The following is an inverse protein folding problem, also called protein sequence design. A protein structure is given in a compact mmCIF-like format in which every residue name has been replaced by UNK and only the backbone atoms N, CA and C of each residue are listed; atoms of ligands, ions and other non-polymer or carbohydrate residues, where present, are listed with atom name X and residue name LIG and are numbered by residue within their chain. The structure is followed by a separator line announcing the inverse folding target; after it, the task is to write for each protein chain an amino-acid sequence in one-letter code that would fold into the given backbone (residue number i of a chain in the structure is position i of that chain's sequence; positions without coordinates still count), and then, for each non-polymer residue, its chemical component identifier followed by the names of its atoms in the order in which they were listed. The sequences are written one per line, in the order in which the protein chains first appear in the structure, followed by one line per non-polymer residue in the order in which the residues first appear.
data_IF_371291801214
#
_entry.id   IF_371291801214
#
_cell.length_a   1.000
_cell.length_b   1.000
_cell.length_c   1.000
_cell.angle_alpha   90.00
_cell.angle_beta   90.00
_cell.angle_gamma   90.00
#
_symmetry.space_group_name_H-M   'P 1'
#
loop_
_entity.id
_entity.type
_entity.pdbx_description
1 polymer ?
#
# COMPACT_ATOMS: atom_id res chain seq x y z
N UNK A 1 -6.80 -5.94 -13.84
CA UNK A 1 -6.16 -7.05 -13.28
C UNK A 1 -5.94 -6.93 -11.95
N UNK A 2 -6.50 -7.36 -10.67
CA UNK A 2 -5.93 -6.96 -9.51
C UNK A 2 -5.08 -8.40 -8.83
N UNK A 3 -4.30 -8.66 -8.41
CA UNK A 3 -3.74 -9.51 -7.75
C UNK A 3 -3.80 -9.70 -5.97
N UNK A 4 -4.55 -10.89 -5.51
CA UNK A 4 -4.51 -11.36 -4.12
C UNK A 4 -3.40 -11.75 -3.38
N UNK A 5 -3.33 -10.48 -3.26
CA UNK A 5 -1.66 -10.54 -2.46
C UNK A 5 -1.83 -11.32 -1.05
N UNK A 6 -0.51 -12.23 -0.81
CA UNK A 6 -0.56 -13.07 0.46
C UNK A 6 -0.29 -12.21 2.17
N UNK A 7 0.15 -11.02 1.78
CA UNK A 7 0.31 -10.35 3.14
C UNK A 7 -1.13 -9.80 3.04
N UNK A 8 -2.03 -9.75 2.76
CA UNK A 8 -3.32 -9.01 2.60
C UNK A 8 -4.15 -9.19 4.37
N UNK A 9 -4.13 -10.92 4.15
CA UNK A 9 -4.92 -11.46 5.59
C UNK A 9 -3.78 -11.36 6.52
N UNK A 10 -2.46 -10.66 6.92
CA UNK A 10 -1.82 -10.56 7.72
C UNK A 10 -2.43 -9.06 8.43
N UNK A 11 -2.30 -8.22 7.22
CA UNK A 11 -2.35 -6.50 7.50
C UNK A 11 -3.52 -6.48 8.46
N UNK A 12 -4.86 -6.88 7.43
CA UNK A 12 -6.22 -7.12 7.51
C UNK A 12 -6.55 -7.34 9.35
N UNK A 13 -5.85 -8.64 9.77
CA UNK A 13 -5.30 -8.81 11.54
C UNK A 13 -5.39 -7.55 11.85
N UNK A 14 -4.41 -6.73 12.06
CA UNK A 14 -3.62 -6.14 12.39
C UNK A 14 -4.32 -4.55 11.77
N UNK A 15 -5.37 -4.02 11.42
CA UNK A 15 -5.97 -3.20 11.06
C UNK A 15 -7.00 -2.58 12.57
N UNK A 16 -7.59 -3.63 13.34
CA UNK A 16 -8.12 -3.21 14.55
C UNK A 16 -7.15 -2.84 15.77
N UNK A 17 -5.94 -2.78 15.28
CA UNK A 17 -4.92 -3.11 16.45
C UNK A 17 -4.97 -1.85 17.51
N UNK A 18 -5.31 -0.93 17.07
CA UNK A 18 -4.97 0.05 17.42
C UNK A 18 -3.63 0.72 17.21
N UNK A 19 -2.64 0.36 16.16
CA UNK A 19 -1.71 0.75 15.89
C UNK A 19 -1.47 1.54 14.79
N UNK A 20 -0.61 1.93 14.01
CA UNK A 20 -0.34 2.50 12.66
C UNK A 20 -0.03 1.09 12.14
N UNK A 21 -0.59 1.18 10.99
CA UNK A 21 -0.37 -0.11 9.75
C UNK A 21 1.07 0.80 8.44
N UNK A 22 2.35 0.56 8.71
CA UNK A 22 2.72 1.13 7.91
C UNK A 22 3.29 0.06 6.65
N UNK A 23 2.83 0.30 5.49
CA UNK A 23 3.17 -0.51 4.34
C UNK A 23 4.55 0.18 3.61
N UNK A 24 5.16 -0.74 3.46
CA UNK A 24 7.10 -0.37 2.83
C UNK A 24 7.05 -1.21 1.80
N UNK A 25 7.98 -0.72 0.29
CA UNK A 25 8.00 -1.73 -0.82
C UNK A 25 8.16 -0.42 -2.14
N UNK A 26 9.00 -0.86 -2.91
CA UNK A 26 9.31 -0.10 -4.04
C UNK A 26 8.07 0.71 -4.45
N UNK A 27 8.93 1.59 -5.48
CA UNK A 27 7.62 1.61 -6.40
C UNK A 27 6.96 0.73 -7.33
N UNK A 28 5.69 0.69 -7.46
CA UNK A 28 5.09 0.15 -8.48
C UNK A 28 4.45 -1.30 -8.05
N UNK A 29 4.49 -1.71 -6.63
CA UNK A 29 4.49 -2.82 -6.32
C UNK A 29 3.30 -3.18 -5.77
N UNK A 30 2.37 -1.87 -6.08
CA UNK A 30 0.84 -1.78 -5.81
C UNK A 30 0.42 -1.76 -4.14
N UNK A 31 1.39 -0.66 -3.78
CA UNK A 31 0.92 -0.53 -2.29
C UNK A 31 -0.57 0.22 -2.49
N UNK A 32 -0.08 1.32 -2.70
CA UNK A 32 -1.58 2.15 -2.87
C UNK A 32 -3.01 1.10 -3.57
N UNK A 33 -2.86 0.38 -4.14
CA UNK A 33 -4.06 -0.84 -4.82
C UNK A 33 -4.55 -1.77 -3.94
N UNK A 34 -3.13 -2.22 -3.08
CA UNK A 34 -3.53 -2.68 -1.72
C UNK A 34 -4.49 -2.10 -1.20
N UNK A 35 -4.31 -1.24 -0.55
CA UNK A 35 -4.76 -0.38 0.82
C UNK A 35 -6.21 0.23 0.26
N UNK A 36 -6.35 0.46 -0.62
CA UNK A 36 -7.36 0.75 -1.79
C UNK A 36 -8.50 -0.33 -1.61
N UNK A 37 -7.72 -1.65 -1.65
CA UNK A 37 -8.75 -2.77 -1.78
C UNK A 37 -8.86 -3.12 -0.55
N UNK A 38 -8.12 -2.84 0.62
CA UNK A 38 -8.70 -3.56 2.10
C UNK A 38 -9.80 -2.52 2.60
N UNK A 39 -9.86 -1.29 1.87
CA UNK A 39 -10.61 -0.08 2.66
C UNK A 39 -12.11 -0.01 1.57
N UNK A 40 -12.15 -0.81 0.25
CA UNK A 40 -13.06 -0.85 -0.39
C UNK A 40 -14.47 -0.74 -0.03
N UNK A 41 -14.89 -0.96 1.53
CA UNK A 41 -15.81 -0.97 2.42
C UNK A 41 -16.09 0.43 3.10
N UNK A 42 -14.66 0.75 3.49
CA UNK A 42 -14.95 1.94 4.45
C UNK A 42 -15.09 3.24 3.89
N UNK A 43 -15.60 4.00 4.86
CA UNK A 43 -15.07 5.27 4.67
C UNK A 43 -14.11 6.29 4.80
N UNK A 44 -12.91 6.48 4.51
CA UNK A 44 -11.49 6.96 4.88
C UNK A 44 -10.83 8.34 4.27
N UNK A 45 -9.92 8.87 4.91
CA UNK A 45 -9.74 10.54 4.37
C UNK A 45 -8.13 9.77 3.83
N UNK A 46 -8.53 10.04 2.27
CA UNK A 46 -6.90 9.80 1.54
C UNK A 46 -6.19 10.96 1.80
N UNK A 47 -5.08 10.91 1.58
CA UNK A 47 -4.05 12.11 1.65
C UNK A 47 -2.62 11.73 0.99
N UNK A 48 -2.74 12.33 -0.20
CA UNK A 48 -1.43 11.86 -1.30
C UNK A 48 -0.57 12.55 -0.73
N UNK A 49 0.80 11.77 -0.65
CA UNK A 49 1.86 12.45 -0.42
C UNK A 49 2.85 13.47 -1.43
N UNK A 50 2.17 13.06 -2.97
CA UNK A 50 2.87 13.20 -3.84
C UNK A 50 1.90 14.69 -4.24
N UNK A 51 1.25 14.87 -3.90
CA UNK A 51 0.28 16.06 -4.02
C UNK A 51 1.05 17.57 -2.81
N UNK A 52 0.81 18.30 -3.29
CA UNK A 52 1.82 20.00 -2.90
C UNK A 52 1.14 20.23 -1.82
N UNK A 53 -0.36 20.48 -2.04
CA UNK A 53 -1.17 20.89 -1.31
C UNK A 53 -1.34 19.97 -0.02
N UNK A 54 -1.34 18.46 0.01
CA UNK A 54 -1.22 17.77 0.91
C UNK A 54 0.15 17.96 1.80
N UNK A 55 0.93 18.23 0.95
CA UNK A 55 2.07 18.53 2.01
C UNK A 55 2.05 19.57 2.68
N UNK A 56 1.97 20.63 1.78
CA UNK A 56 1.96 22.35 3.17
C UNK A 56 1.19 21.66 3.88
N UNK A 57 -0.09 21.36 3.93
CA UNK A 57 -1.40 21.73 4.60
C UNK A 57 -0.40 20.29 6.07
N UNK A 58 0.10 19.27 5.92
CA UNK A 58 0.90 18.42 6.91
C UNK A 58 2.02 18.91 7.07
N UNK A 59 2.89 19.72 6.55
CA UNK A 59 4.39 20.30 7.15
C UNK A 59 4.05 21.70 7.99
N UNK A 60 3.01 22.08 7.83
CA UNK A 60 2.82 22.96 9.18
C UNK A 60 1.23 22.68 9.81
N UNK A 61 0.64 21.70 10.10
CA UNK A 61 -0.57 21.71 10.46
C UNK A 61 0.10 21.21 11.71
N UNK A 62 -0.35 21.73 12.60
CA UNK A 62 -0.28 21.46 14.09
C UNK A 62 -1.43 20.77 15.14
N UNK A 63 -2.14 20.11 16.16
CA UNK A 63 -2.26 19.17 16.40
C UNK A 63 -4.13 19.19 15.77
N UNK A 64 -4.61 20.76 16.46
CA UNK A 64 -5.77 21.67 16.19
C UNK A 64 -5.92 21.12 14.27
N UNK A 65 -5.53 21.74 13.64
CA UNK A 65 -5.41 21.27 12.34
C UNK A 65 -5.59 19.87 11.59
N UNK A 66 -4.55 19.00 12.10
CA UNK A 66 -4.76 17.44 12.27
C UNK A 66 -6.38 17.35 12.75
N UNK A 67 -6.75 17.72 14.14
CA UNK A 67 -7.86 17.08 14.35
C UNK A 67 -9.38 17.54 13.56
N UNK A 68 -9.32 19.11 13.15
CA UNK A 68 -10.11 19.50 11.96
C UNK A 68 -10.18 18.42 10.97
N UNK A 69 -8.65 18.22 10.67
CA UNK A 69 -8.86 17.10 9.14
C UNK A 69 -9.33 16.09 9.20
N UNK A 70 -9.17 15.49 10.19
CA UNK A 70 -9.48 14.04 10.77
C UNK A 70 -11.08 13.53 11.21
N UNK A 71 -11.63 14.37 11.39
CA UNK A 71 -12.17 14.92 12.28
C UNK A 71 -14.02 13.57 11.89
N UNK A 72 -14.06 14.19 10.67
CA UNK A 72 -15.28 13.41 10.17
C UNK A 72 -15.01 11.78 9.60
N UNK A 73 -13.50 11.37 9.94
CA UNK A 73 -12.79 9.72 9.62
C UNK A 73 -12.48 9.08 10.74
N UNK A 74 -13.07 7.71 10.63
CA UNK A 74 -12.85 6.71 11.76
C UNK A 74 -11.45 6.02 10.82
N UNK A 75 -10.93 6.19 9.65
CA UNK A 75 -9.81 5.27 8.80
C UNK A 75 -8.82 6.88 8.41
N UNK A 76 -7.76 6.75 8.26
CA UNK A 76 -6.97 7.86 7.46
C UNK A 76 -6.10 6.77 6.97
N UNK A 77 -5.33 7.08 5.36
CA UNK A 77 -4.67 6.60 5.01
C UNK A 77 -4.02 7.56 3.98
N UNK A 78 -2.64 7.76 4.38
CA UNK A 78 -1.41 8.61 3.99
C UNK A 78 -0.44 7.36 2.49
N UNK A 79 -0.82 8.18 1.54
CA UNK A 79 0.47 7.42 0.71
C UNK A 79 1.83 7.87 0.28
N UNK A 80 2.52 7.92 -0.12
CA UNK A 80 4.19 8.05 -0.28
C UNK A 80 4.38 9.17 1.06
N UNK A 81 4.24 8.69 2.28
CA UNK A 81 4.82 9.56 3.00
C UNK A 81 6.11 10.02 3.96
N UNK A 82 6.95 9.45 2.42
CA UNK A 82 7.80 10.01 2.58
C UNK A 82 8.24 11.09 1.86
N UNK A 83 7.49 11.87 1.56
CA UNK A 83 7.58 13.26 0.53
C UNK A 83 6.86 14.38 1.33
N UNK A 84 6.57 13.91 2.56
CA UNK A 84 6.01 14.92 3.49
C UNK A 84 7.07 14.96 4.84
N UNK A 85 7.66 16.18 4.76
CA UNK A 85 8.59 16.04 5.97
C UNK A 85 8.08 16.33 7.45
N UNK A 86 8.53 15.52 8.21
CA UNK A 86 8.68 15.34 9.82
C UNK A 86 7.26 14.83 10.11
N UNK A 87 6.84 13.64 8.56
CA UNK A 87 5.49 13.24 8.71
C UNK A 87 5.48 12.16 10.15
N UNK A 88 7.06 11.67 10.73
CA UNK A 88 6.40 11.04 11.69
C UNK A 88 6.06 11.27 12.96
N UNK A 89 6.27 12.94 13.05
CA UNK A 89 5.67 12.83 14.59
C UNK A 89 4.39 13.63 14.22
N UNK A 90 3.68 13.95 12.98
CA UNK A 90 2.41 14.14 13.13
C UNK A 90 1.89 12.86 12.98
N UNK A 91 2.36 11.86 12.74
CA UNK A 91 1.81 10.40 13.18
C UNK A 91 1.81 9.96 14.46
N UNK A 92 2.78 10.26 15.00
CA UNK A 92 2.31 10.11 16.43
C UNK A 92 1.39 11.50 17.23
N UNK A 93 1.33 12.43 16.93
CA UNK A 93 0.21 12.87 16.83
C UNK A 93 -1.21 12.36 16.98
N UNK A 94 -1.35 12.21 15.34
CA UNK A 94 -2.25 11.29 15.34
C UNK A 94 -3.12 10.34 15.62
N UNK A 95 -2.17 9.29 16.03
CA UNK A 95 -1.86 8.30 16.88
C UNK A 95 -2.41 8.48 18.18
N UNK A 96 -1.72 9.29 18.78
CA UNK A 96 -1.72 9.36 20.51
C UNK A 96 -2.68 10.27 21.34
N UNK A 97 -2.85 11.22 20.21
CA UNK A 97 -3.96 12.55 20.54
C UNK A 97 -5.50 12.05 20.01
N UNK A 98 -5.90 11.67 18.88
CA UNK A 98 -6.86 11.99 17.84
C UNK A 98 -8.02 10.96 17.88
N UNK A 99 -7.49 9.47 18.30
CA UNK A 99 -8.44 8.39 18.42
C UNK A 99 -9.02 7.95 17.23
N UNK A 100 -8.00 8.08 15.86
CA UNK A 100 -8.16 7.79 14.82
C UNK A 100 -8.11 6.26 15.00
N UNK A 101 -9.05 5.29 14.66
CA UNK A 101 -8.95 3.67 14.79
C UNK A 101 -8.40 3.34 13.77
N UNK A 102 -7.71 3.74 12.36
CA UNK A 102 -7.43 3.00 11.59
C UNK A 102 -6.44 4.20 10.92
N UNK A 103 -5.24 3.95 11.27
CA UNK A 103 -4.14 5.11 10.80
C UNK A 103 -3.28 3.96 10.00
N UNK A 104 -3.03 4.25 8.54
CA UNK A 104 -2.54 3.70 7.30
C UNK A 104 -1.82 4.19 6.76
N UNK A 105 -0.42 3.82 6.47
CA UNK A 105 0.86 4.89 5.80
C UNK A 105 1.25 3.98 5.03
N UNK A 106 1.46 4.22 3.76
CA UNK A 106 2.64 3.55 2.81
C UNK A 106 3.94 4.26 2.39
N UNK A 107 4.84 3.67 2.28
CA UNK A 107 5.99 4.32 1.39
C UNK A 107 6.83 3.29 0.98
N UNK A 108 8.25 4.50 0.63
CA UNK A 108 9.03 3.83 -0.22
C UNK A 108 9.72 3.00 1.00
N UNK A 109 10.70 1.99 0.43
CA UNK A 109 11.67 1.07 1.31
C UNK A 109 12.80 1.92 1.81
N UNK A 110 13.17 2.93 1.17
CA UNK A 110 14.41 3.93 1.79
C UNK A 110 13.06 4.81 3.07
N UNK A 111 12.25 4.91 3.11
CA UNK A 111 11.50 5.39 4.15
C UNK A 111 11.54 4.92 5.78
N UNK A 112 11.79 3.34 5.82
CA UNK A 112 11.68 2.71 7.20
C UNK A 112 13.12 2.76 7.63
N UNK A 113 14.11 3.12 6.46
CA UNK A 113 15.85 3.45 7.27
C UNK A 113 15.58 4.73 7.10
N UNK A 114 15.18 5.44 7.20
CA UNK A 114 14.97 6.99 8.12
C UNK A 114 14.89 7.07 9.19
N UNK A 115 16.11 6.96 10.13
CA UNK A 115 16.29 7.37 11.70
C UNK A 115 14.93 8.53 12.38
N UNK A 116 14.15 9.41 11.28
CA UNK A 116 13.34 10.01 11.88
C UNK A 116 12.45 9.70 11.92
N UNK A 117 12.06 8.15 11.38
CA UNK A 117 11.09 7.33 11.45
C UNK A 117 11.18 6.31 12.41
N UNK A 118 12.04 5.92 12.95
CA UNK A 118 11.98 5.27 14.07
C UNK A 118 11.61 5.20 15.20
N UNK A 119 12.42 6.84 15.76
CA UNK A 119 12.29 6.87 17.26
C UNK A 119 10.54 7.45 17.49
N UNK A 120 10.42 8.03 16.77
CA UNK A 120 8.62 8.55 17.01
C UNK A 120 7.64 7.30 17.25
N UNK A 121 7.62 6.50 15.98
CA UNK A 121 6.81 5.41 15.96
C UNK A 121 6.91 4.05 16.80
N UNK A 122 8.59 4.42 17.87
CA UNK A 122 8.65 2.81 18.32
C UNK A 122 7.23 2.52 19.10
N UNK A 123 6.69 1.40 19.11
CA UNK A 123 6.07 0.47 19.76
C UNK A 123 4.67 0.95 19.41
N UNK A 124 4.63 2.03 18.30
CA UNK A 124 3.13 2.47 18.09
C UNK A 124 2.76 2.14 16.72
N UNK A 125 3.42 1.31 15.49
CA UNK A 125 3.39 0.53 14.15
C UNK A 125 3.44 -1.25 14.26
N UNK A 126 2.95 -1.55 13.15
CA UNK A 126 2.85 -3.10 12.91
C UNK A 126 3.87 -2.37 11.43
N UNK A 127 4.83 -2.84 10.69
CA UNK A 127 5.64 -2.51 9.33
C UNK A 127 5.36 -3.70 8.60
N UNK A 128 4.71 -3.97 7.75
CA UNK A 128 4.69 -4.67 6.52
C UNK A 128 5.44 -4.31 5.15
N UNK A 129 6.11 -5.41 4.66
CA UNK A 129 6.93 -4.88 3.36
C UNK A 129 6.23 -6.00 2.38
N UNK A 130 5.91 -5.31 1.35
CA UNK A 130 5.13 -5.37 0.14
C UNK A 130 6.06 -5.56 -0.76
N UNK A 131 6.92 -7.09 -1.58
CA UNK A 131 7.44 -7.05 -2.53
C UNK A 131 6.32 -7.12 -3.87
N UNK A 132 7.44 -7.33 -5.18
CA UNK A 132 6.73 -7.73 -6.24
C UNK A 132 5.96 -8.91 -6.00
N UNK A 133 4.90 -9.08 -7.16
CA UNK A 133 4.16 -10.28 -7.39
C UNK A 133 4.93 -11.35 -7.12
N UNK A 134 4.66 -12.29 -6.26
CA UNK A 134 5.51 -13.57 -6.23
C UNK A 134 5.01 -14.61 -7.01
N UNK A 135 6.05 -15.51 -7.41
CA UNK A 135 5.53 -16.78 -8.21
C UNK A 135 3.92 -17.26 -8.31
N UNK A 136 3.90 -17.72 -6.81
CA UNK A 136 2.50 -18.29 -6.46
C UNK A 136 1.65 -17.37 -6.17
N UNK A 137 1.92 -15.98 -6.19
CA UNK A 137 0.45 -15.12 -6.04
C UNK A 137 -0.03 -15.06 -8.02
N UNK A 138 1.42 -14.84 -8.89
CA UNK A 138 0.81 -15.24 -9.80
C UNK A 138 0.45 -16.39 -11.05
N UNK A 139 0.83 -17.52 -10.13
CA UNK A 139 0.32 -19.11 -10.75
C UNK A 139 -1.15 -18.99 -9.97
N UNK A 140 -1.25 -18.56 -9.03
CA UNK A 140 -2.90 -18.60 -8.46
C UNK A 140 -3.88 -18.01 -9.18
N UNK A 141 -3.54 -16.69 -9.63
CA UNK A 141 -4.27 -15.82 -10.50
C UNK A 141 -4.37 -16.49 -11.67
N UNK A 142 -3.39 -16.44 -12.95
CA UNK A 142 -3.59 -17.14 -14.05
C UNK A 142 -3.48 -18.54 -14.30
N UNK A 143 -3.02 -19.51 -13.00
CA UNK A 143 -3.27 -21.08 -13.44
C UNK A 143 -2.00 -21.69 -13.86
N UNK A 144 -1.98 -22.95 -13.11
CA UNK A 144 -0.63 -23.56 -13.51
C UNK A 144 0.29 -23.62 -15.00
N UNK A 145 -0.72 -24.17 -15.88
CA UNK A 145 -0.57 -24.26 -17.17
C UNK A 145 0.05 -22.84 -17.74
N UNK A 146 -0.37 -22.21 -17.82
CA UNK A 146 -0.27 -20.88 -17.89
C UNK A 146 0.98 -20.29 -17.53
N UNK A 147 1.00 -20.41 -15.86
CA UNK A 147 2.40 -19.70 -15.76
C UNK A 147 3.51 -20.30 -16.33
N UNK A 148 3.35 -21.77 -16.08
CA UNK A 148 4.92 -22.52 -16.89
C UNK A 148 4.83 -21.84 -18.27
N UNK A 149 4.23 -21.64 -19.24
CA UNK A 149 4.48 -21.39 -20.50
C UNK A 149 4.95 -19.61 -20.65
N UNK A 150 4.78 -19.20 -19.21
CA UNK A 150 5.64 -17.66 -19.57
C UNK A 150 6.73 -17.25 -18.71
N UNK A 151 7.20 -18.70 -18.24
CA UNK A 151 8.30 -18.81 -17.03
C UNK A 151 9.19 -18.21 -17.47
N UNK A 152 9.87 -18.32 -18.68
CA UNK A 152 11.40 -17.81 -18.93
C UNK A 152 11.29 -16.56 -19.26
N UNK A 153 10.00 -15.63 -19.88
CA UNK A 153 9.85 -14.56 -19.80
C UNK A 153 9.54 -14.13 -18.48
N UNK A 154 8.97 -14.14 -17.34
CA UNK A 154 8.87 -14.00 -16.20
C UNK A 154 10.42 -14.25 -15.45
N UNK A 155 11.19 -14.55 -15.90
CA UNK A 155 12.29 -14.87 -15.00
C UNK A 155 13.24 -13.63 -15.62
N UNK A 156 13.14 -13.17 -16.84
CA UNK A 156 14.18 -12.14 -17.66
C UNK A 156 13.49 -10.51 -16.83
N UNK A 157 11.97 -10.45 -16.98
CA UNK A 157 10.86 -9.24 -16.68
C UNK A 157 10.61 -8.86 -15.31
N UNK A 158 10.67 -9.97 -14.64
CA UNK A 158 10.38 -10.03 -13.38
C UNK A 158 8.82 -10.10 -13.72
N UNK A 159 7.76 -9.63 -12.10
CA UNK A 159 6.60 -9.98 -11.69
C UNK A 159 5.96 -8.64 -11.14
N UNK A 160 6.40 -7.29 -11.50
CA UNK A 160 6.14 -5.96 -11.09
C UNK A 160 4.54 -6.39 -11.37
N UNK A 161 3.44 -5.37 -11.01
CA UNK A 161 2.41 -5.79 -11.64
C UNK A 161 2.22 -4.15 -12.72
N UNK A 162 3.31 -3.47 -12.65
CA UNK A 162 2.72 -2.59 -14.30
C UNK A 162 3.37 -3.27 -15.78
N UNK A 163 4.48 -4.09 -15.22
CA UNK A 163 4.42 -5.32 -16.37
C UNK A 163 3.64 -6.25 -16.88
N UNK A 164 3.14 -6.95 -16.18
CA UNK A 164 2.11 -7.87 -16.09
C UNK A 164 0.67 -7.04 -16.57
N UNK A 165 0.26 -5.75 -16.10
CA UNK A 165 -0.96 -5.21 -16.78
C UNK A 165 -0.83 -4.72 -18.24
N UNK A 166 0.83 -4.22 -18.87
CA UNK A 166 1.13 -4.09 -20.30
C UNK A 166 2.25 -4.83 -20.80
N UNK A 167 1.53 -6.34 -20.83
CA UNK A 167 2.32 -7.70 -21.70
C UNK A 167 3.20 -7.24 -22.75
N UNK A 168 4.05 -7.12 -22.75
CA UNK A 168 4.82 -7.98 -24.10
C UNK A 168 3.86 -8.53 -24.65
N UNK A 169 3.71 -8.84 -26.41
CA UNK A 169 2.76 -9.62 -27.25
C UNK A 169 2.11 -11.10 -26.92
N UNK A 170 2.92 -11.63 -26.03
CA UNK A 170 3.51 -12.89 -25.64
C UNK A 170 2.09 -12.85 -24.71
N UNK A 171 2.40 -11.81 -23.40
CA UNK A 171 1.06 -11.88 -22.33
C UNK A 171 -0.32 -12.05 -22.47
N UNK A 172 -0.38 -10.82 -23.89
CA UNK A 172 -1.65 -10.22 -24.26
C UNK A 172 -2.59 -11.67 -24.78
N UNK A 173 -2.15 -12.52 -25.37
CA UNK A 173 -2.98 -13.77 -25.61
C UNK A 173 -3.06 -14.72 -24.64
N UNK A 174 -2.35 -14.98 -23.99
CA UNK A 174 -3.13 -15.59 -22.83
C UNK A 174 -3.57 -14.78 -21.74
N UNK A 175 -3.89 -13.98 -21.10
CA UNK A 175 -4.90 -13.12 -20.61
C UNK A 175 -6.01 -12.42 -21.51
N UNK A 176 -5.98 -12.59 -22.63
CA UNK A 176 -6.93 -12.69 -23.44
C UNK A 176 -8.01 -14.00 -23.63
N UNK A 177 -6.96 -15.26 -23.44
CA UNK A 177 -8.18 -16.62 -23.42
C UNK A 177 -8.66 -16.54 -21.67
N UNK A 178 -8.17 -16.33 -21.19
CA UNK A 178 -9.04 -16.53 -19.55
C UNK A 178 -10.20 -15.71 -19.23
N UNK A 179 -10.74 -14.76 -20.21
CA UNK A 179 -11.96 -14.37 -20.32
C UNK A 179 -13.13 -14.85 -20.84
N UNK A 180 -12.72 -16.48 -21.73
CA UNK A 180 -13.87 -17.01 -22.52
C UNK A 180 -14.33 -17.99 -21.84
N UNK A 181 -14.05 -18.41 -20.54
CA UNK A 181 -14.17 -19.71 -19.50
C UNK A 181 -14.93 -18.90 -18.54
N UNK A 182 -15.72 -18.21 -18.39
CA UNK A 182 -16.75 -17.99 -17.46
C UNK A 182 -18.19 -18.23 -18.12
N UNK A 183 -18.75 -19.19 -18.61
CA UNK A 183 -20.40 -19.94 -18.82
C UNK A 183 -20.38 -20.90 -17.79
#
# INVERSE_FOLDING_TARGET
MIFKRQIQSEIQKKMDSGKIILLIGPRQVGKTTLIKTLLSESDYLFLDGDETTVQAILETANTEVLRNLTSNYDCVFIDEAQRIKEIALKLKIMHDQLNIQKLIVSGSSAFELNSLMQEPLTGRKWTFHLHPITWLEFEQEVGYLKSEQVLEQVLITGLYPEILKNPYPLFTNLLKHSKKKGC
#
